data_IF_010564892098
#
_entry.id   IF_010564892098
#
_cell.length_a   1.000
_cell.length_b   1.000
_cell.length_c   1.000
_cell.angle_alpha   90.00
_cell.angle_beta   90.00
_cell.angle_gamma   90.00
#
_symmetry.space_group_name_H-M   'P 1'
#
loop_
_entity.id
_entity.type
_entity.pdbx_description
1 polymer ?
#
# COMPACT_ATOMS: atom_id res chain seq x y z
N UNK A 1 8.82 -23.73 -1.04
CA UNK A 1 7.14 -22.99 -1.03
C UNK A 1 7.37 -22.66 -2.76
N UNK A 2 5.65 -23.46 -3.13
CA UNK A 2 5.38 -23.24 -4.69
C UNK A 2 5.11 -21.66 -5.11
N UNK A 3 5.97 -21.57 -5.73
CA UNK A 3 6.27 -20.13 -7.09
C UNK A 3 4.92 -19.54 -6.83
N UNK A 4 3.89 -20.51 -7.56
CA UNK A 4 2.34 -20.03 -7.10
C UNK A 4 2.14 -18.96 -5.78
N UNK A 5 2.36 -19.93 -4.97
CA UNK A 5 2.32 -20.06 -3.12
C UNK A 5 2.47 -18.62 -3.29
N UNK A 6 4.11 -18.07 -3.53
CA UNK A 6 4.59 -17.03 -2.83
C UNK A 6 4.13 -15.71 -3.69
N UNK A 7 3.74 -15.93 -4.71
CA UNK A 7 2.91 -14.79 -5.59
C UNK A 7 1.71 -14.87 -5.29
N UNK A 8 0.80 -15.99 -4.96
CA UNK A 8 -0.53 -15.33 -3.77
C UNK A 8 -0.30 -14.81 -2.26
N UNK A 9 1.13 -14.78 -1.73
CA UNK A 9 1.20 -14.38 -0.25
C UNK A 9 1.36 -12.93 -0.51
N UNK A 10 2.09 -12.57 -1.58
CA UNK A 10 2.56 -11.21 -2.05
C UNK A 10 1.34 -10.34 -2.80
N UNK A 11 0.32 -11.05 -2.96
CA UNK A 11 -1.18 -10.25 -3.62
C UNK A 11 -1.56 -10.18 -1.95
N UNK A 12 -1.49 -11.45 -1.67
CA UNK A 12 -2.37 -10.53 -0.12
C UNK A 12 -1.40 -9.49 0.73
N UNK A 13 -1.02 -9.60 1.08
CA UNK A 13 0.13 -8.61 1.48
C UNK A 13 0.17 -7.57 0.80
N UNK A 14 0.43 -7.07 -0.40
CA UNK A 14 0.02 -6.11 -0.90
C UNK A 14 -1.48 -5.38 -0.74
N UNK A 15 -2.38 -6.42 -0.58
CA UNK A 15 -4.02 -5.87 -0.92
C UNK A 15 -4.49 -5.10 0.46
N UNK A 16 -3.33 -6.13 1.56
CA UNK A 16 -3.88 -5.55 3.12
C UNK A 16 -2.75 -4.35 2.99
N UNK A 17 -1.95 -3.51 2.81
CA UNK A 17 -1.01 -2.85 2.93
C UNK A 17 -1.69 -1.98 2.04
N UNK A 18 -2.44 -1.72 0.90
CA UNK A 18 -3.33 -0.90 0.03
C UNK A 18 -4.38 -0.58 1.07
N UNK A 19 -5.49 -1.72 1.49
CA UNK A 19 -6.82 -1.46 2.69
C UNK A 19 -6.34 -0.75 3.68
N UNK A 20 -5.16 -0.82 4.38
CA UNK A 20 -5.00 -0.67 5.72
C UNK A 20 -4.39 0.80 5.24
N UNK A 21 -3.70 1.07 4.41
CA UNK A 21 -3.49 2.61 4.55
C UNK A 21 -4.43 3.36 3.81
N UNK A 22 -5.59 3.11 3.14
CA UNK A 22 -7.09 3.70 2.95
C UNK A 22 -7.57 3.71 4.57
N UNK A 23 -7.82 2.82 4.80
CA UNK A 23 -8.70 2.96 6.69
C UNK A 23 -7.44 3.91 7.34
N UNK A 24 -6.48 3.63 7.45
CA UNK A 24 -5.39 4.99 8.28
C UNK A 24 -5.49 6.09 7.91
N UNK A 25 -5.88 6.66 6.73
CA UNK A 25 -6.10 8.06 5.16
C UNK A 25 -7.74 8.58 6.39
N UNK A 26 -8.59 7.42 6.04
CA UNK A 26 -9.64 7.90 6.79
C UNK A 26 -9.68 8.52 8.17
N UNK A 27 -8.85 7.38 9.22
CA UNK A 27 -8.79 7.79 10.25
C UNK A 27 -8.33 8.93 10.65
N UNK A 28 -7.47 9.25 9.85
CA UNK A 28 -6.77 10.47 9.82
C UNK A 28 -7.37 11.45 9.34
N UNK A 29 -8.71 11.62 8.76
CA UNK A 29 -9.29 12.54 8.18
C UNK A 29 -10.75 12.59 9.46
N UNK A 30 -10.62 11.46 10.12
CA UNK A 30 -12.31 11.65 10.83
C UNK A 30 -11.48 12.33 12.37
N UNK A 31 -10.24 11.49 12.80
CA UNK A 31 -9.88 11.16 14.16
C UNK A 31 -8.96 12.91 14.31
N UNK A 32 -9.44 13.72 13.58
CA UNK A 32 -8.50 15.27 13.42
C UNK A 32 -8.16 15.81 15.01
N UNK A 33 -9.26 15.15 16.11
CA UNK A 33 -9.01 15.25 17.71
C UNK A 33 -8.52 14.07 18.06
N UNK A 34 -8.38 12.88 18.28
CA UNK A 34 -7.90 11.57 18.67
C UNK A 34 -6.80 11.16 18.67
N UNK A 35 -5.81 11.73 17.89
CA UNK A 35 -4.33 11.46 18.12
C UNK A 35 -3.55 12.93 17.96
N UNK A 36 -3.39 14.14 17.41
CA UNK A 36 -2.95 14.87 17.12
C UNK A 36 -3.30 16.06 17.83
N UNK A 37 -2.57 16.70 18.56
CA UNK A 37 -2.59 17.82 19.76
C UNK A 37 -3.32 19.34 19.29
N UNK A 38 -3.44 19.01 17.60
CA UNK A 38 -3.78 20.16 16.60
C UNK A 38 -5.49 20.31 16.08
N UNK A 39 -6.25 21.30 16.50
CA UNK A 39 -7.44 20.83 15.45
C UNK A 39 -7.01 21.51 14.11
N UNK A 40 -6.84 20.53 13.22
CA UNK A 40 -6.40 20.13 11.42
C UNK A 40 -7.40 21.73 11.07
N UNK A 41 -7.02 22.54 10.81
CA UNK A 41 -7.63 23.57 10.08
C UNK A 41 -7.37 22.84 8.69
N UNK A 42 -8.30 23.48 7.69
CA UNK A 42 -8.47 23.72 6.19
C UNK A 42 -7.13 24.39 6.02
N UNK A 43 -6.65 25.24 6.09
CA UNK A 43 -5.38 25.93 5.94
C UNK A 43 -3.85 24.93 5.80
N UNK A 44 -3.51 24.56 6.85
CA UNK A 44 -2.79 23.85 7.49
C UNK A 44 -2.68 21.87 7.43
N UNK A 45 -4.09 21.40 6.67
CA UNK A 45 -4.02 20.18 6.42
C UNK A 45 -3.14 19.64 5.35
N UNK A 46 -2.64 20.13 4.28
CA UNK A 46 -1.48 19.68 4.18
C UNK A 46 -0.52 19.39 4.80
N UNK A 47 0.34 20.72 5.64
CA UNK A 47 1.15 20.72 6.50
C UNK A 47 1.38 19.60 7.26
N UNK A 48 0.14 19.62 7.61
CA UNK A 48 -0.38 18.32 8.66
C UNK A 48 0.15 17.37 8.41
N UNK A 49 -0.77 16.76 7.32
CA UNK A 49 -0.47 15.31 6.53
C UNK A 49 0.49 15.33 6.15
N UNK A 50 1.68 15.80 5.85
CA UNK A 50 2.73 15.70 5.04
C UNK A 50 3.76 15.41 6.85
N UNK A 51 3.62 16.20 7.55
CA UNK A 51 4.49 16.04 8.54
C UNK A 51 4.04 14.90 9.46
N UNK A 52 2.96 14.65 9.51
CA UNK A 52 2.68 13.43 9.98
C UNK A 52 2.12 11.70 9.85
N UNK A 53 2.04 11.74 8.75
CA UNK A 53 1.39 10.76 8.08
C UNK A 53 1.40 10.40 6.23
N UNK A 54 2.11 11.68 5.58
CA UNK A 54 2.00 11.59 4.46
C UNK A 54 3.02 10.30 3.33
N UNK A 55 4.06 10.95 4.51
CA UNK A 55 5.51 10.21 3.75
C UNK A 55 5.57 8.30 3.59
N UNK A 56 4.72 8.07 5.37
CA UNK A 56 4.63 6.83 6.08
C UNK A 56 3.15 6.35 4.47
N UNK A 57 2.37 7.00 4.24
CA UNK A 57 1.29 6.81 3.79
C UNK A 57 1.69 6.51 2.04
N UNK A 58 2.59 7.36 2.00
CA UNK A 58 3.31 6.91 -0.10
C UNK A 58 3.98 5.57 0.39
N UNK A 59 4.90 5.55 1.34
CA UNK A 59 5.94 3.81 1.07
C UNK A 59 4.80 2.83 1.53
N UNK A 60 3.80 3.07 2.27
CA UNK A 60 3.17 1.46 2.20
C UNK A 60 2.47 1.46 1.37
N UNK A 61 1.72 2.59 0.35
CA UNK A 61 1.23 2.74 -0.97
C UNK A 61 2.01 2.05 -2.20
N UNK A 62 3.41 2.73 -2.33
CA UNK A 62 4.40 1.82 -3.08
C UNK A 62 4.64 0.99 -2.78
N UNK A 63 4.73 0.10 -1.36
CA UNK A 63 5.26 -1.59 -1.53
C UNK A 63 4.06 -1.84 -1.47
N UNK A 64 3.04 -1.81 -0.95
CA UNK A 64 1.81 -2.72 -1.41
C UNK A 64 1.50 -2.89 -3.23
N UNK A 65 1.48 -1.84 -3.82
CA UNK A 65 1.29 -1.59 -5.66
C UNK A 65 2.72 -2.88 -5.83
N UNK A 66 3.88 -2.67 -5.25
CA UNK A 66 4.99 -3.45 -5.71
C UNK A 66 4.75 -4.55 -5.47
N UNK A 67 4.21 -5.19 -4.15
CA UNK A 67 3.99 -6.63 -3.71
C UNK A 67 2.78 -7.14 -4.39
N UNK A 68 1.99 -6.19 -4.91
CA UNK A 68 1.05 -6.93 -5.54
C UNK A 68 1.26 -7.06 -7.19
N UNK A 69 1.79 -5.87 -7.83
CA UNK A 69 2.58 -6.58 -9.42
C UNK A 69 3.61 -7.66 -9.00
N UNK A 70 4.66 -8.08 -8.48
CA UNK A 70 5.69 -8.83 -7.68
C UNK A 70 4.43 -10.36 -7.96
N UNK A 71 3.71 -10.39 -7.07
CA UNK A 71 2.94 -11.31 -6.58
C UNK A 71 1.91 -11.61 -7.72
N UNK A 72 1.30 -11.02 -8.68
CA UNK A 72 0.91 -11.24 -9.71
C UNK A 72 1.77 -12.06 -10.88
N UNK A 73 2.55 -11.51 -11.39
CA UNK A 73 3.64 -11.57 -12.47
C UNK A 73 4.57 -13.30 -11.35
N UNK A 74 4.60 -13.49 -10.96
CA UNK A 74 4.96 -14.59 -10.17
C UNK A 74 3.97 -15.74 -10.12
N UNK A 75 2.88 -15.39 -10.10
CA UNK A 75 1.39 -16.09 -10.26
C UNK A 75 1.11 -16.66 -11.53
N UNK A 76 1.16 -15.84 -12.13
CA UNK A 76 0.97 -16.33 -13.71
C UNK A 76 2.08 -16.86 -14.10
N UNK A 77 3.33 -17.04 -14.16
CA UNK A 77 4.22 -17.48 -14.11
C UNK A 77 4.80 -17.13 -15.62
N UNK A 78 5.96 -17.29 -15.87
CA UNK A 78 6.43 -16.38 -17.51
C UNK A 78 5.94 -17.75 -18.10
N UNK A 79 4.82 -17.03 -18.95
CA UNK A 79 5.10 -18.34 -20.47
C UNK A 79 6.31 -18.04 -21.00
N UNK A 80 7.16 -19.15 -20.26
CA UNK A 80 8.35 -19.25 -21.36
C UNK A 80 7.99 -19.94 -23.01
N UNK A 81 7.36 -18.89 -24.12
CA UNK A 81 7.30 -19.34 -25.56
C UNK A 81 8.71 -20.07 -25.58
N UNK A 82 8.62 -21.39 -25.46
CA UNK A 82 9.59 -22.44 -25.89
C UNK A 82 9.32 -22.40 -27.57
N UNK A 83 10.01 -20.97 -28.39
CA UNK A 83 10.16 -21.34 -28.96
C UNK A 83 11.34 -22.37 -29.94
N UNK A 84 10.52 -23.15 -30.13
CA UNK A 84 11.40 -24.83 -30.56
C UNK A 84 11.96 -24.37 -31.89
N UNK A 85 12.89 -24.12 -32.42
CA UNK A 85 14.04 -23.65 -33.24
C UNK A 85 14.81 -25.35 -33.06
#
# INVERSE_FOLDING_TARGET
MNKKVIGIVLIIIGTYLLIGNTIMSILFNYAGPIGFDVLINSSDYWSNWWNNYGLITIIIAVIGVMSTIFGIWIFKGRKRNLVQL
#
